data_IF_343578505679
#
_entry.id   IF_343578505679
#
_cell.length_a   1.000
_cell.length_b   1.000
_cell.length_c   1.000
_cell.angle_alpha   90.00
_cell.angle_beta   90.00
_cell.angle_gamma   90.00
#
_symmetry.space_group_name_H-M   'P 1'
#
loop_
_entity.id
_entity.type
_entity.pdbx_description
1 polymer ?
#
# COMPACT_ATOMS: atom_id res chain seq x y z
N UNK A 1 2.12 8.89 -13.48
CA UNK A 1 1.99 7.09 -14.36
C UNK A 1 1.95 6.30 -12.39
N UNK A 2 1.13 5.38 -12.66
CA UNK A 2 1.11 4.82 -11.48
C UNK A 2 1.90 3.74 -10.48
N UNK A 3 1.87 3.56 -9.44
CA UNK A 3 2.50 2.75 -8.30
C UNK A 3 1.57 1.89 -7.63
N UNK A 4 1.16 0.80 -7.44
CA UNK A 4 0.43 0.10 -6.83
C UNK A 4 1.39 -0.78 -5.59
N UNK A 5 0.77 -0.32 -4.34
CA UNK A 5 1.58 -0.99 -3.24
C UNK A 5 0.64 -2.49 -2.33
N UNK A 6 1.16 -3.36 -1.89
CA UNK A 6 0.41 -4.18 -0.91
C UNK A 6 0.87 -3.84 0.53
N UNK A 7 0.77 -3.95 1.04
CA UNK A 7 0.86 -4.29 2.68
C UNK A 7 1.75 -5.12 2.71
N UNK A 8 3.00 -4.81 3.65
CA UNK A 8 4.00 -6.09 4.06
C UNK A 8 3.47 -6.71 5.01
N UNK A 9 4.72 -8.29 4.73
CA UNK A 9 4.11 -9.20 5.82
C UNK A 9 4.83 -9.03 7.48
N UNK A 10 4.88 -8.02 7.72
CA UNK A 10 5.82 -7.62 8.97
C UNK A 10 4.61 -7.75 10.19
N UNK A 11 3.20 -7.90 9.88
CA UNK A 11 2.16 -7.79 10.72
C UNK A 11 2.21 -8.92 11.93
N UNK A 12 2.26 -7.91 13.42
CA UNK A 12 1.54 -9.20 14.42
C UNK A 12 0.39 -9.89 14.14
N UNK A 13 0.49 -11.24 14.55
CA UNK A 13 -1.10 -11.86 14.48
C UNK A 13 -1.91 -11.33 15.03
N UNK A 14 -2.46 -10.03 15.85
CA UNK A 14 -3.03 -9.34 16.77
C UNK A 14 -3.36 -7.75 16.09
N UNK A 15 -4.05 -7.53 15.24
CA UNK A 15 -4.39 -6.13 15.30
C UNK A 15 -5.19 -5.22 15.97
N UNK A 16 -5.33 -4.45 16.80
CA UNK A 16 -6.05 -3.96 17.60
C UNK A 16 -7.18 -5.01 18.16
N UNK A 17 -6.86 -5.85 18.40
CA UNK A 17 -7.80 -6.97 19.11
C UNK A 17 -8.51 -8.09 18.28
N UNK A 18 -8.12 -7.50 16.90
CA UNK A 18 -8.54 -8.37 15.87
C UNK A 18 -7.46 -9.48 15.87
N UNK A 19 -7.81 -10.94 14.67
CA UNK A 19 -6.58 -11.71 13.88
C UNK A 19 -6.23 -11.30 12.78
N UNK A 20 -5.44 -10.87 12.36
CA UNK A 20 -5.02 -10.63 10.91
C UNK A 20 -4.30 -11.81 10.47
N UNK A 21 -5.12 -12.38 9.19
CA UNK A 21 -4.72 -13.54 8.50
C UNK A 21 -3.18 -12.88 8.00
N UNK A 22 -2.06 -13.68 8.18
CA UNK A 22 -1.10 -13.41 7.78
C UNK A 22 -0.74 -14.42 6.13
N UNK A 23 -1.79 -14.52 5.80
CA UNK A 23 -2.01 -15.20 4.54
C UNK A 23 -2.53 -14.53 3.10
N UNK A 24 -1.65 -14.54 2.41
CA UNK A 24 -2.12 -13.68 0.87
C UNK A 24 -3.63 -13.97 0.75
N UNK A 25 -4.40 -12.79 0.08
CA UNK A 25 -5.85 -12.90 -0.24
C UNK A 25 -5.80 -13.65 -1.55
N UNK A 26 -6.75 -14.33 -1.77
CA UNK A 26 -6.74 -15.11 -2.97
C UNK A 26 -6.80 -14.31 -4.27
N UNK A 27 -7.75 -12.62 -4.07
CA UNK A 27 -7.16 -12.04 -4.85
C UNK A 27 -5.75 -11.48 -5.16
N UNK A 28 -4.87 -11.73 -4.44
CA UNK A 28 -3.39 -10.86 -4.90
C UNK A 28 -2.85 -11.54 -6.08
N UNK A 29 -3.25 -12.69 -6.73
CA UNK A 29 -2.56 -13.33 -8.05
C UNK A 29 -3.64 -12.35 -9.05
N UNK A 30 -4.76 -12.65 -9.26
CA UNK A 30 -5.38 -12.06 -10.62
C UNK A 30 -5.62 -10.57 -10.55
N UNK A 31 -5.25 -10.03 -9.18
CA UNK A 31 -4.78 -7.95 -9.59
C UNK A 31 -3.62 -8.19 -9.97
N UNK A 32 -2.00 -8.79 -9.32
CA UNK A 32 -0.85 -9.18 -10.44
C UNK A 32 -1.18 -8.89 -11.88
N UNK A 33 -2.11 -9.48 -11.91
CA UNK A 33 -2.10 -10.20 -13.75
C UNK A 33 -2.73 -8.78 -14.21
N UNK A 34 -3.79 -8.26 -13.75
CA UNK A 34 -4.63 -6.98 -14.24
C UNK A 34 -3.00 -5.67 -14.29
N UNK A 35 -1.60 -5.91 -13.09
CA UNK A 35 -0.95 -4.78 -13.20
C UNK A 35 -0.37 -5.17 -14.23
N UNK A 36 0.58 -6.02 -14.22
CA UNK A 36 1.53 -6.57 -15.56
C UNK A 36 0.93 -6.31 -16.34
N UNK A 37 -0.69 -7.17 -17.31
CA UNK A 37 -1.38 -6.39 -17.97
C UNK A 37 -1.37 -5.21 -18.57
N UNK A 38 -1.24 -4.35 -17.88
CA UNK A 38 -1.32 -2.42 -17.70
C UNK A 38 0.33 -2.05 -17.83
N UNK A 39 1.18 -2.43 -17.10
CA UNK A 39 2.48 -2.25 -17.64
C UNK A 39 2.12 -0.98 -15.94
N UNK A 40 1.83 -1.70 -15.03
CA UNK A 40 1.75 -0.86 -14.19
C UNK A 40 2.49 -1.39 -12.46
N UNK A 41 3.41 -0.97 -12.21
CA UNK A 41 4.65 -0.90 -11.09
C UNK A 41 4.04 -1.62 -9.63
N UNK A 42 3.93 -2.33 -9.57
CA UNK A 42 3.49 -3.44 -7.99
C UNK A 42 4.83 -3.24 -7.29
N UNK A 43 5.16 -2.26 -6.02
CA UNK A 43 5.73 -2.38 -5.12
C UNK A 43 5.40 -3.68 -4.19
N UNK A 44 5.76 -4.81 -4.60
CA UNK A 44 5.32 -6.10 -3.72
C UNK A 44 5.83 -6.12 -2.49
N UNK A 45 6.49 -5.35 -1.90
CA UNK A 45 6.88 -5.72 -0.18
C UNK A 45 6.27 -4.34 0.55
N UNK A 46 5.99 -4.07 1.24
CA UNK A 46 6.26 -2.40 2.09
C UNK A 46 6.77 -3.17 2.68
N UNK A 47 7.51 -2.52 3.51
CA UNK A 47 8.45 -2.61 4.87
C UNK A 47 7.06 -3.12 6.10
N UNK A 48 5.97 -2.71 5.94
CA UNK A 48 4.96 -2.44 6.83
C UNK A 48 3.66 -2.32 6.48
N UNK A 49 2.77 -1.40 6.91
CA UNK A 49 1.61 -0.62 5.39
C UNK A 49 1.70 -0.06 4.63
N UNK A 50 1.00 -0.58 3.56
CA UNK A 50 1.31 -0.15 1.87
C UNK A 50 1.08 1.64 2.35
N UNK A 51 0.31 2.26 3.19
CA UNK A 51 0.01 3.54 3.73
C UNK A 51 0.98 4.42 3.67
N UNK A 52 2.21 3.71 4.82
CA UNK A 52 3.30 4.69 5.28
C UNK A 52 4.36 3.88 4.23
N UNK A 53 4.44 3.38 3.57
CA UNK A 53 5.40 3.23 2.05
C UNK A 53 5.07 4.23 1.16
N UNK A 54 3.88 4.20 0.70
CA UNK A 54 3.20 5.76 0.00
C UNK A 54 3.00 6.91 0.76
N UNK A 55 3.28 7.11 1.57
CA UNK A 55 3.19 8.23 2.34
C UNK A 55 4.75 8.99 2.50
N UNK A 56 5.57 7.92 2.38
CA UNK A 56 6.47 8.29 2.81
C UNK A 56 7.45 8.31 1.24
N UNK A 57 6.72 7.68 0.22
CA UNK A 57 7.33 8.07 -1.27
C UNK A 57 6.99 9.67 -1.94
N UNK A 58 5.66 10.19 -1.23
CA UNK A 58 4.52 11.33 -1.63
C UNK A 58 5.98 11.91 -0.81
N UNK A 59 6.15 11.70 0.63
CA UNK A 59 6.76 13.31 1.45
C UNK A 59 8.74 12.86 0.49
N UNK A 60 9.21 12.23 -0.02
CA UNK A 60 9.96 12.49 -0.88
C UNK A 60 10.39 12.89 -1.98
N UNK A 61 8.94 12.90 -2.59
CA UNK A 61 8.19 13.54 -4.09
C UNK A 61 9.02 12.63 -4.96
N UNK A 62 8.82 10.96 -4.90
CA UNK A 62 8.86 9.99 -5.63
C UNK A 62 7.67 9.85 -6.74
N UNK A 63 6.12 9.97 -5.26
CA UNK A 63 5.07 10.34 -5.89
C UNK A 63 4.49 11.40 -6.05
N UNK A 64 3.75 12.16 -6.68
CA UNK A 64 2.91 13.19 -6.68
C UNK A 64 1.91 13.37 -5.74
N UNK A 65 0.77 11.95 -5.88
CA UNK A 65 0.02 12.46 -5.03
C UNK A 65 -0.34 10.82 -4.68
N UNK A 66 -1.27 10.61 -3.34
CA UNK A 66 -1.58 9.13 -3.07
C UNK A 66 -2.87 8.80 -2.85
N UNK A 67 -3.20 8.14 -3.47
CA UNK A 67 -4.60 7.30 -3.82
C UNK A 67 -5.27 6.51 -2.98
N UNK A 68 -5.86 6.46 -1.68
CA UNK A 68 -6.46 6.01 -0.28
C UNK A 68 -7.71 6.33 0.12
N UNK A 69 -8.33 4.98 0.58
CA UNK A 69 -10.14 5.41 1.30
C UNK A 69 -9.66 6.24 2.54
N UNK A 70 -8.99 5.98 3.17
CA UNK A 70 -8.59 6.23 4.60
C UNK A 70 -7.53 7.75 4.75
N UNK A 71 -7.85 8.44 5.81
CA UNK A 71 -7.35 9.81 6.31
C UNK A 71 -5.68 9.48 7.00
N UNK A 72 -5.92 8.54 7.93
CA UNK A 72 -4.61 8.01 8.67
C UNK A 72 -3.15 7.90 8.06
N UNK A 73 -3.02 8.09 6.52
CA UNK A 73 -1.98 8.72 5.39
C UNK A 73 -1.14 9.62 6.01
N UNK A 74 -1.95 10.74 6.45
CA UNK A 74 -1.61 12.14 6.33
C UNK A 74 -1.24 11.94 7.98
N UNK A 75 -0.90 11.27 8.76
CA UNK A 75 -0.21 11.34 9.87
C UNK A 75 1.52 10.64 9.84
N UNK A 76 1.28 9.56 8.60
CA UNK A 76 3.06 9.42 7.95
C UNK A 76 3.79 10.75 7.27
N UNK A 77 3.02 11.87 6.84
CA UNK A 77 3.75 12.84 6.02
C UNK A 77 3.61 13.21 4.46
N UNK A 78 2.21 12.29 4.59
CA UNK A 78 1.47 12.30 2.90
C UNK A 78 0.96 13.80 3.21
N UNK A 79 1.51 14.54 1.44
CA UNK A 79 1.30 15.91 1.70
C UNK A 79 -0.04 15.79 0.49
N UNK A 80 -0.01 15.12 -0.17
CA UNK A 80 -1.39 15.01 -1.45
C UNK A 80 -2.02 13.77 -1.49
N UNK A 81 -2.96 13.92 -1.06
CA UNK A 81 -4.12 12.61 -0.56
C UNK A 81 -5.20 12.36 -1.86
N UNK A 82 -5.44 12.00 -2.42
CA UNK A 82 -6.75 12.26 -3.45
C UNK A 82 -7.99 10.87 -2.70
N UNK A 83 -8.95 10.68 -2.66
CA UNK A 83 -9.84 10.41 -1.86
C UNK A 83 -11.22 9.90 -2.94
#
# INVERSE_FOLDING_TARGET
>A
QLVFCYDGNQWPEVKRGHHVSTRDHWMVKPTQCILDAFNIFLLSQAVGEAEVQLALMNNAGIVDAVMIDDSDVFVFGAKTVLQ
#
